data_IF_044227912909
#
_entry.id   IF_044227912909
#
_cell.length_a   1.000
_cell.length_b   1.000
_cell.length_c   1.000
_cell.angle_alpha   90.00
_cell.angle_beta   90.00
_cell.angle_gamma   90.00
#
_symmetry.space_group_name_H-M   'P 1'
#
loop_
_entity.id
_entity.type
_entity.pdbx_description
1 polymer ?
#
# COMPACT_ATOMS: atom_id res chain seq x y z
N UNK A 1 6.72 -37.22 -14.61
CA UNK A 1 6.90 -36.08 -14.41
C UNK A 1 5.64 -35.37 -14.03
N UNK A 2 5.36 -35.13 -12.62
CA UNK A 2 4.10 -34.11 -12.56
C UNK A 2 3.64 -33.09 -13.18
N UNK A 3 3.00 -32.74 -14.13
CA UNK A 3 2.20 -31.63 -14.54
C UNK A 3 2.72 -30.71 -13.90
N UNK A 4 3.78 -29.64 -14.18
CA UNK A 4 4.22 -28.36 -13.54
C UNK A 4 2.63 -27.21 -13.79
N UNK A 5 2.08 -26.92 -12.87
CA UNK A 5 1.05 -25.99 -12.85
C UNK A 5 1.25 -24.99 -13.77
N UNK A 6 -0.53 -24.72 -14.51
CA UNK A 6 -0.03 -23.28 -15.43
C UNK A 6 0.79 -22.09 -14.81
N UNK A 7 1.12 -21.52 -16.05
CA UNK A 7 2.78 -20.62 -15.33
C UNK A 7 2.01 -19.49 -14.43
N UNK A 8 2.40 -19.69 -13.12
CA UNK A 8 1.91 -18.73 -12.18
C UNK A 8 2.49 -17.58 -12.12
N UNK A 9 1.59 -16.42 -12.95
CA UNK A 9 2.40 -15.41 -13.54
C UNK A 9 2.84 -14.38 -12.23
N UNK A 10 4.22 -13.90 -12.24
CA UNK A 10 4.79 -13.36 -11.16
C UNK A 10 3.73 -12.31 -10.41
N UNK A 11 4.36 -12.63 -9.10
CA UNK A 11 3.31 -11.86 -8.02
C UNK A 11 4.42 -10.26 -7.90
N UNK A 12 3.83 -9.38 -8.06
CA UNK A 12 4.67 -8.25 -7.70
C UNK A 12 3.82 -7.86 -6.26
N UNK A 13 4.62 -8.00 -5.37
CA UNK A 13 4.52 -7.36 -3.99
C UNK A 13 3.62 -5.97 -4.12
N UNK A 14 3.31 -5.50 -2.99
CA UNK A 14 3.25 -4.29 -2.38
C UNK A 14 2.27 -4.21 -1.02
N UNK A 15 2.64 -2.68 -0.16
CA UNK A 15 1.79 -2.83 1.06
C UNK A 15 0.29 -3.56 1.17
N UNK A 16 -0.61 -3.18 0.22
CA UNK A 16 -2.20 -3.85 0.70
C UNK A 16 -1.97 -5.55 0.45
N UNK A 17 -1.34 -5.86 -0.62
CA UNK A 17 -0.81 -7.47 -0.79
C UNK A 17 -0.54 -8.22 0.45
N UNK A 18 0.96 -7.27 0.79
CA UNK A 18 0.97 -7.69 2.61
C UNK A 18 0.31 -7.81 3.15
N UNK A 19 -0.82 -6.71 3.59
CA UNK A 19 -1.56 -6.87 4.86
C UNK A 19 -2.45 -7.51 4.45
N UNK A 20 -3.19 -7.92 3.05
CA UNK A 20 -4.25 -9.05 2.92
C UNK A 20 -3.62 -10.41 3.29
N UNK A 21 -2.31 -10.54 3.22
CA UNK A 21 -2.17 -11.63 3.69
C UNK A 21 -2.01 -11.76 5.55
N UNK A 22 -1.29 -10.91 5.66
CA UNK A 22 -0.97 -10.45 7.25
C UNK A 22 -3.54 -11.18 8.00
N UNK A 23 -3.79 -10.38 6.88
CA UNK A 23 -5.18 -10.66 7.65
C UNK A 23 -5.76 -12.05 7.41
N UNK A 24 -5.55 -12.23 6.28
CA UNK A 24 -6.07 -13.82 5.42
C UNK A 24 -5.09 -14.23 4.46
N UNK A 25 -4.52 -15.45 4.54
CA UNK A 25 -3.74 -16.18 3.16
C UNK A 25 -4.33 -16.38 2.29
N UNK A 26 -5.76 -16.93 2.48
CA UNK A 26 -6.97 -17.55 1.83
C UNK A 26 -7.25 -16.50 0.70
N UNK A 27 -7.68 -15.37 1.03
CA UNK A 27 -8.30 -14.36 0.25
C UNK A 27 -7.22 -13.50 -0.22
N UNK A 28 -5.85 -13.47 0.20
CA UNK A 28 -4.68 -13.41 -0.38
C UNK A 28 -4.51 -13.67 -1.77
N UNK A 29 -4.49 -15.66 -1.46
CA UNK A 29 -4.59 -16.43 -2.79
C UNK A 29 -5.77 -16.46 -3.77
N UNK A 30 -7.11 -15.93 -3.34
CA UNK A 30 -8.19 -15.82 -4.10
C UNK A 30 -7.80 -14.63 -4.65
N UNK A 31 -7.74 -13.69 -4.25
CA UNK A 31 -7.14 -11.59 -5.01
C UNK A 31 -5.60 -11.68 -5.81
N UNK A 32 -4.98 -12.39 -5.29
CA UNK A 32 -3.56 -12.14 -5.97
C UNK A 32 -2.56 -12.81 -6.78
N UNK A 33 -3.46 -14.64 -6.24
CA UNK A 33 -2.66 -15.62 -7.05
C UNK A 33 -3.17 -16.48 -8.22
N UNK A 34 -4.93 -16.75 -7.82
CA UNK A 34 -5.91 -17.19 -8.16
C UNK A 34 -6.58 -16.27 -9.35
N UNK A 35 -6.86 -14.99 -8.46
CA UNK A 35 -7.12 -13.95 -9.37
C UNK A 35 -8.53 -14.44 -9.74
N UNK A 36 -9.03 -14.30 -9.22
CA UNK A 36 -10.51 -14.93 -9.36
C UNK A 36 -11.69 -14.57 -8.51
N UNK A 37 -11.45 -13.52 -7.50
CA UNK A 37 -11.94 -12.27 -6.87
C UNK A 37 -11.15 -10.91 -6.99
N UNK A 38 -12.02 -10.16 -7.54
CA UNK A 38 -12.09 -9.09 -8.04
C UNK A 38 -12.08 -8.04 -6.92
N UNK A 39 -11.22 -6.63 -7.05
CA UNK A 39 -11.08 -5.76 -6.23
C UNK A 39 -12.35 -4.87 -5.72
N UNK A 40 -13.07 -4.92 -4.57
CA UNK A 40 -14.02 -4.12 -4.37
C UNK A 40 -13.75 -2.66 -4.65
N UNK A 41 -14.63 -2.24 -6.07
CA UNK A 41 -14.85 -0.97 -6.04
C UNK A 41 -16.25 -0.20 -4.79
N UNK A 42 -15.82 0.20 -3.76
CA UNK A 42 -16.36 0.69 -3.23
C UNK A 42 -17.11 2.16 -3.32
N UNK A 43 -17.92 2.81 -3.31
CA UNK A 43 -17.42 4.70 -3.27
C UNK A 43 -16.41 5.35 -2.31
N UNK A 44 -16.67 4.36 -1.31
CA UNK A 44 -15.32 5.26 -0.07
C UNK A 44 -13.34 5.01 -1.33
N UNK A 45 -13.66 3.62 -1.72
CA UNK A 45 -12.41 3.26 -2.12
C UNK A 45 -12.00 4.58 -3.62
N UNK A 46 -13.28 4.60 -4.14
CA UNK A 46 -13.53 5.64 -5.56
C UNK A 46 -12.88 7.22 -5.16
N UNK A 47 -13.48 7.33 -3.75
CA UNK A 47 -13.39 8.94 -3.23
C UNK A 47 -12.02 8.91 -2.67
N UNK A 48 -11.53 8.04 -2.24
CA UNK A 48 -10.15 7.87 -1.39
C UNK A 48 -9.06 8.39 -2.73
N UNK A 49 -9.24 7.72 -4.10
CA UNK A 49 -8.73 8.16 -5.14
C UNK A 49 -8.35 9.01 -5.92
N UNK A 50 -10.30 9.51 -5.60
CA UNK A 50 -10.30 10.87 -5.90
C UNK A 50 -9.83 12.32 -4.92
N UNK A 51 -9.55 12.04 -3.76
CA UNK A 51 -8.67 13.16 -2.91
C UNK A 51 -7.19 12.55 -3.11
N UNK A 52 -6.72 11.89 -3.51
CA UNK A 52 -5.57 11.60 -3.70
C UNK A 52 -4.65 12.54 -4.88
N UNK A 53 -6.01 12.03 -5.85
CA UNK A 53 -5.58 12.61 -7.40
C UNK A 53 -5.72 14.22 -7.58
N UNK A 54 -6.03 14.66 -6.27
CA UNK A 54 -6.87 16.29 -5.98
C UNK A 54 -5.53 16.99 -5.00
N UNK A 55 -5.56 16.29 -4.09
CA UNK A 55 -3.97 16.51 -3.25
C UNK A 55 -2.66 16.75 -4.27
N UNK A 56 -2.55 15.42 -4.91
CA UNK A 56 -1.22 15.63 -6.00
C UNK A 56 -1.61 16.68 -7.00
N UNK A 57 -2.69 16.89 -7.41
CA UNK A 57 -2.63 17.99 -8.39
C UNK A 57 -3.01 19.61 -7.63
N UNK A 58 -2.92 19.31 -6.59
CA UNK A 58 -2.80 20.70 -5.92
C UNK A 58 -1.13 20.81 -5.29
N UNK A 59 -0.69 20.14 -5.25
CA UNK A 59 1.09 19.96 -4.82
C UNK A 59 1.34 20.73 -5.90
N UNK A 60 0.98 19.64 -7.17
CA UNK A 60 1.28 20.44 -8.47
C UNK A 60 1.01 21.86 -8.98
N UNK A 61 0.11 22.59 -8.68
CA UNK A 61 0.11 23.70 -8.61
C UNK A 61 -1.29 23.90 -8.81
N UNK A 62 -2.15 23.05 -8.86
CA UNK A 62 -3.56 22.85 -10.11
C UNK A 62 -4.68 23.71 -8.41
N UNK A 63 -5.64 24.07 -8.45
CA UNK A 63 -6.39 23.87 -7.26
C UNK A 63 -7.22 23.17 -6.76
N UNK A 64 -7.59 23.04 -6.06
CA UNK A 64 -8.36 22.01 -5.39
C UNK A 64 -10.03 22.07 -5.90
N UNK A 65 -10.54 20.79 -5.79
CA UNK A 65 -12.00 20.93 -5.84
C UNK A 65 -12.86 21.62 -5.19
N UNK A 66 -14.11 22.32 -5.24
CA UNK A 66 -14.85 22.77 -4.23
C UNK A 66 -15.06 22.16 -2.97
N UNK A 67 -15.69 20.68 -3.37
CA UNK A 67 -15.94 20.28 -2.42
C UNK A 67 -15.08 19.43 -1.26
N UNK A 68 -13.29 20.24 -1.65
CA UNK A 68 -12.19 19.60 -1.20
C UNK A 68 -11.76 20.98 -0.32
N UNK A 69 -11.88 22.33 -0.44
CA UNK A 69 -11.81 23.48 -0.32
C UNK A 69 -11.01 23.14 1.02
N UNK A 70 -12.04 22.70 1.90
CA UNK A 70 -11.80 22.50 3.44
C UNK A 70 -10.68 21.81 4.01
N UNK A 71 -9.14 20.95 3.48
CA UNK A 71 -7.98 20.31 3.32
C UNK A 71 -7.21 21.22 2.77
N UNK A 72 -7.61 22.55 2.35
CA UNK A 72 -6.49 23.60 1.50
C UNK A 72 -5.45 23.91 2.23
N UNK A 73 -5.77 24.28 4.00
CA UNK A 73 -4.76 24.54 4.93
C UNK A 73 -3.78 23.34 5.56
N UNK A 74 -4.17 21.81 5.22
CA UNK A 74 -3.10 21.00 5.56
C UNK A 74 -2.16 21.02 3.90
N UNK A 75 -3.24 21.06 2.84
CA UNK A 75 -2.32 20.65 1.70
C UNK A 75 -1.61 22.25 1.01
N UNK A 76 -1.66 23.21 1.63
CA UNK A 76 -0.94 24.38 1.47
C UNK A 76 0.80 24.20 2.18
N UNK A 77 0.36 23.70 3.43
CA UNK A 77 1.71 23.42 4.08
C UNK A 77 2.86 22.56 2.87
N UNK A 78 2.42 21.54 2.27
CA UNK A 78 3.04 20.75 1.21
C UNK A 78 3.29 21.82 0.19
N UNK A 79 2.69 22.33 -0.47
CA UNK A 79 3.04 23.51 -1.08
C UNK A 79 4.27 24.78 -1.15
N UNK A 80 4.24 24.99 -0.18
CA UNK A 80 4.74 25.95 0.76
C UNK A 80 6.34 25.46 1.17
N UNK A 81 7.00 24.59 1.32
CA UNK A 81 7.46 23.84 1.83
C UNK A 81 7.77 23.07 0.28
N UNK A 82 7.53 23.30 -0.83
CA UNK A 82 8.12 22.88 -2.43
C UNK A 82 7.89 21.17 -1.80
N UNK A 83 7.10 20.47 -1.48
CA UNK A 83 6.67 19.11 -1.52
C UNK A 83 6.52 18.53 -2.78
N UNK A 84 6.82 17.24 -3.37
CA UNK A 84 7.21 16.95 -4.32
C UNK A 84 5.42 15.81 -4.82
N UNK A 85 4.60 15.92 -5.72
CA UNK A 85 4.11 15.44 -5.94
C UNK A 85 4.20 13.65 -5.74
N UNK A 86 3.13 13.36 -5.85
CA UNK A 86 3.23 11.60 -5.90
C UNK A 86 4.52 11.04 -6.92
N UNK A 87 5.33 9.77 -5.67
CA UNK A 87 6.49 9.36 -6.73
C UNK A 87 5.84 8.17 -6.97
N UNK A 88 6.19 7.23 -8.15
CA UNK A 88 5.61 5.69 -8.42
C UNK A 88 7.48 5.33 -8.00
N UNK A 89 8.05 3.76 -7.09
CA UNK A 89 9.29 3.58 -7.19
C UNK A 89 8.32 1.99 -6.93
N UNK A 90 9.80 1.08 -7.63
CA UNK A 90 9.73 -0.19 -7.46
C UNK A 90 11.16 -0.69 -7.21
N UNK A 91 11.27 -2.06 -6.32
CA UNK A 91 12.90 -2.73 -5.96
C UNK A 91 12.46 -3.86 -6.55
N UNK A 92 13.70 -4.32 -7.31
CA UNK A 92 13.39 -5.88 -7.38
C UNK A 92 14.27 -6.89 -6.00
N UNK A 93 14.15 -7.72 -6.24
CA UNK A 93 13.77 -8.98 -5.44
C UNK A 93 15.49 -8.94 -4.27
N UNK A 94 16.43 -8.22 -4.95
CA UNK A 94 17.81 -8.25 -4.18
C UNK A 94 17.95 -6.27 -3.65
N UNK A 95 17.19 -5.78 -3.66
CA UNK A 95 16.47 -4.18 -2.87
C UNK A 95 17.02 -3.27 -4.02
N UNK A 96 17.16 -3.66 -5.88
CA UNK A 96 17.72 -2.76 -6.22
C UNK A 96 16.59 -2.19 -6.96
N UNK A 97 16.97 -0.09 -7.29
CA UNK A 97 15.47 0.00 -8.07
C UNK A 97 15.55 -0.05 -9.28
N UNK A 98 14.53 -0.40 -9.46
CA UNK A 98 13.68 -0.35 -10.31
C UNK A 98 12.40 0.30 -10.81
N UNK A 99 11.77 0.14 -12.14
CA UNK A 99 10.47 1.29 -12.51
C UNK A 99 9.55 0.38 -11.87
N UNK A 100 8.40 1.16 -11.70
CA UNK A 100 6.92 0.69 -11.03
C UNK A 100 6.53 -0.51 -12.14
N UNK A 101 6.62 -0.03 -13.54
CA UNK A 101 6.14 -1.73 -14.01
C UNK A 101 6.94 -2.04 -14.81
N UNK A 102 8.16 -2.03 -15.17
CA UNK A 102 9.47 -2.92 -15.25
C UNK A 102 9.18 -4.75 -14.85
N UNK A 103 9.44 -5.55 -15.97
CA UNK A 103 9.30 -6.77 -15.90
C UNK A 103 10.02 -7.19 -14.65
N UNK A 104 10.97 -6.70 -13.56
CA UNK A 104 11.67 -7.65 -12.79
C UNK A 104 11.23 -6.55 -11.41
N UNK A 105 10.44 -6.10 -11.39
CA UNK A 105 9.38 -5.38 -10.29
C UNK A 105 8.87 -6.52 -9.54
N UNK A 106 9.71 -6.57 -8.38
CA UNK A 106 9.31 -7.78 -7.23
C UNK A 106 8.51 -6.79 -6.15
N UNK A 107 9.04 -5.39 -5.54
CA UNK A 107 7.94 -5.08 -4.33
C UNK A 107 7.57 -3.82 -5.10
N UNK A 108 6.55 -3.08 -5.35
CA UNK A 108 6.48 -1.39 -5.66
C UNK A 108 5.42 -0.72 -4.60
N UNK A 109 5.38 0.89 -4.36
CA UNK A 109 4.83 1.67 -3.93
C UNK A 109 4.54 3.16 -4.76
N UNK A 110 3.35 3.24 -4.02
CA UNK A 110 3.23 4.68 -4.28
C UNK A 110 3.32 5.77 -3.25
N UNK A 111 4.28 6.72 -3.14
CA UNK A 111 4.05 7.54 -2.04
C UNK A 111 3.53 9.17 -2.81
N UNK A 112 2.51 9.95 -1.99
CA UNK A 112 1.83 10.65 -2.10
C UNK A 112 2.76 11.79 -2.33
N UNK A 113 3.24 12.04 -1.41
CA UNK A 113 4.14 13.54 -0.77
C UNK A 113 5.57 12.95 -0.33
N UNK A 114 6.87 13.89 -1.37
CA UNK A 114 8.03 13.52 -0.68
C UNK A 114 8.42 15.19 -0.48
N UNK A 115 9.14 15.15 -0.03
CA UNK A 115 10.54 16.55 0.96
C UNK A 115 11.29 16.34 0.92
N UNK A 116 12.07 16.56 0.28
CA UNK A 116 13.74 16.44 0.47
C UNK A 116 14.67 18.01 1.10
N UNK A 117 15.31 17.04 1.98
CA UNK A 117 16.05 18.32 2.82
C UNK A 117 17.82 18.29 2.93
N UNK A 118 18.85 18.46 2.25
CA UNK A 118 19.72 17.27 2.14
C UNK A 118 19.92 16.25 1.83
N UNK A 119 20.38 15.22 2.77
CA UNK A 119 20.26 13.90 2.57
C UNK A 119 18.97 13.71 3.65
N UNK A 120 18.06 14.05 4.06
CA UNK A 120 17.10 13.46 5.23
C UNK A 120 15.60 13.77 3.91
N UNK A 121 14.75 12.63 4.05
CA UNK A 121 13.53 12.89 3.77
C UNK A 121 12.14 12.87 4.12
N UNK A 122 11.27 13.48 4.13
CA UNK A 122 10.28 13.47 5.11
C UNK A 122 9.37 13.08 3.62
N UNK A 123 8.47 11.65 3.90
CA UNK A 123 7.10 11.65 3.21
C UNK A 123 6.06 11.69 4.07
N UNK A 124 4.66 12.07 3.27
CA UNK A 124 3.63 11.94 3.60
C UNK A 124 2.48 11.19 2.72
N UNK A 125 1.30 10.59 3.44
CA UNK A 125 0.93 9.79 2.94
C UNK A 125 -0.81 10.09 3.25
N UNK A 126 -1.53 10.50 2.56
CA UNK A 126 -2.79 11.08 2.35
C UNK A 126 -3.96 9.65 3.17
N UNK A 127 -4.65 9.83 4.06
CA UNK A 127 -5.59 9.24 4.56
C UNK A 127 -6.96 9.64 4.65
N UNK A 128 -8.13 9.35 4.18
CA UNK A 128 -9.20 9.56 4.31
C UNK A 128 -9.69 8.24 5.13
N UNK A 129 -9.40 7.85 5.64
CA UNK A 129 -9.74 6.64 7.00
C UNK A 129 -9.91 7.26 8.43
N UNK A 130 -9.66 6.66 8.98
CA UNK A 130 -9.27 7.16 10.60
C UNK A 130 -7.83 6.64 11.10
N UNK A 131 -7.88 7.42 12.33
CA UNK A 131 -6.39 7.45 12.58
C UNK A 131 -5.93 6.02 13.27
N UNK A 132 -7.23 5.69 14.34
CA UNK A 132 -7.31 4.53 14.98
C UNK A 132 -6.40 3.31 14.27
N UNK A 133 -6.44 3.03 12.73
CA UNK A 133 -5.93 2.33 12.02
C UNK A 133 -4.75 2.44 11.72
N UNK A 134 -4.06 3.18 12.36
CA UNK A 134 -2.31 3.51 11.74
C UNK A 134 -1.05 2.53 11.82
N UNK A 135 -0.74 2.11 10.63
CA UNK A 135 0.37 1.28 10.38
C UNK A 135 1.21 2.01 10.00
N UNK A 136 2.57 1.68 10.27
CA UNK A 136 3.66 2.44 9.97
C UNK A 136 4.46 1.95 8.69
N UNK A 137 4.03 0.47 8.79
CA UNK A 137 4.51 -0.77 7.69
C UNK A 137 4.34 -0.12 6.37
N UNK A 138 3.25 0.63 5.94
CA UNK A 138 3.30 1.29 4.31
C UNK A 138 4.05 2.87 4.21
N UNK A 139 4.13 3.18 5.61
CA UNK A 139 5.79 4.26 5.50
C UNK A 139 6.76 3.67 5.07
N UNK A 140 7.21 2.54 5.76
CA UNK A 140 8.32 1.81 5.95
C UNK A 140 8.51 1.52 4.69
N UNK A 141 8.06 0.86 3.93
CA UNK A 141 8.13 0.42 2.21
C UNK A 141 8.14 1.11 1.17
N UNK A 142 7.63 2.59 1.66
CA UNK A 142 7.52 3.69 0.49
C UNK A 142 8.95 4.22 0.76
N UNK A 143 9.63 4.48 2.25
CA UNK A 143 11.13 5.05 2.67
C UNK A 143 12.19 3.86 2.10
N UNK A 144 11.99 2.38 1.99
CA UNK A 144 12.76 1.31 1.77
C UNK A 144 12.88 1.69 0.43
N UNK A 145 12.01 2.01 -0.76
CA UNK A 145 12.01 1.82 -1.96
C UNK A 145 12.33 3.57 -2.46
N UNK A 146 12.25 4.77 -1.86
CA UNK A 146 12.55 5.36 -1.92
C UNK A 146 14.31 5.64 -1.63
N UNK A 147 14.72 5.09 -0.36
CA UNK A 147 16.07 4.84 -0.05
C UNK A 147 17.27 4.16 -1.19
N UNK A 148 16.31 3.03 -2.28
CA UNK A 148 17.02 2.03 -3.00
C UNK A 148 17.32 3.19 -4.04
N UNK A 149 15.87 4.10 -4.33
CA UNK A 149 16.19 4.99 -5.60
C UNK A 149 16.70 6.28 -5.63
N UNK A 150 17.32 6.96 -4.19
CA UNK A 150 18.22 7.21 -3.96
C UNK A 150 18.98 7.10 -2.83
N UNK A 151 20.28 6.63 -3.21
CA UNK A 151 21.41 6.02 -2.27
C UNK A 151 21.88 7.24 -1.19
N UNK A 152 22.05 8.30 -1.87
CA UNK A 152 22.24 9.41 -0.61
C UNK A 152 21.32 9.50 0.20
N UNK A 153 19.89 8.94 0.54
CA UNK A 153 19.28 9.58 1.48
C UNK A 153 19.82 8.56 2.65
N UNK A 154 19.98 9.21 3.83
CA UNK A 154 20.56 8.52 5.29
C UNK A 154 19.54 8.54 6.01
N UNK A 155 18.36 9.55 6.20
CA UNK A 155 17.43 9.79 7.06
C UNK A 155 15.95 10.28 6.57
N UNK A 156 15.22 8.87 6.66
CA UNK A 156 13.33 8.96 6.52
C UNK A 156 12.99 9.69 7.41
N UNK A 157 11.61 10.52 7.32
CA UNK A 157 10.43 10.54 8.75
C UNK A 157 9.30 10.34 7.39
N UNK A 158 8.38 9.97 8.11
CA UNK A 158 7.33 9.61 7.53
C UNK A 158 5.88 9.91 8.19
N UNK A 159 5.07 10.71 8.24
CA UNK A 159 3.71 10.51 8.46
C UNK A 159 2.11 10.69 7.97
N UNK A 160 1.05 10.25 8.43
CA UNK A 160 -0.07 10.19 7.95
C UNK A 160 -0.46 11.62 7.75
N UNK A 161 -1.55 12.19 7.00
CA UNK A 161 -2.16 13.49 6.50
C UNK A 161 -3.52 13.04 7.04
N UNK A 162 -4.25 12.38 7.90
CA UNK A 162 -5.63 12.04 8.24
C UNK A 162 -6.29 13.37 8.16
N UNK A 163 -7.25 13.12 6.74
CA UNK A 163 -7.60 14.11 5.69
C UNK A 163 -9.15 14.07 6.80
N UNK A 164 -9.61 13.32 7.04
CA UNK A 164 -11.31 13.14 8.04
C UNK A 164 -10.89 13.68 9.01
N UNK A 165 -10.23 13.43 9.88
CA UNK A 165 -9.75 14.22 11.07
C UNK A 165 -8.91 15.88 10.98
N UNK A 166 -9.03 15.62 10.25
CA UNK A 166 -7.82 17.84 9.53
C UNK A 166 -6.67 17.60 10.05
N UNK A 167 -6.10 16.29 10.64
CA UNK A 167 -5.11 16.46 11.41
C UNK A 167 -3.85 16.21 10.47
N UNK A 168 -2.86 16.55 10.93
CA UNK A 168 -1.22 16.09 10.39
C UNK A 168 -0.78 14.84 11.91
N UNK A 169 -0.82 13.38 11.29
CA UNK A 169 -0.13 12.52 12.59
C UNK A 169 1.31 12.97 12.84
N UNK A 170 2.02 12.14 13.77
CA UNK A 170 3.04 12.29 14.66
C UNK A 170 4.19 11.65 13.50
N UNK A 171 5.47 12.21 13.62
CA UNK A 171 6.46 11.48 12.27
C UNK A 171 6.98 10.45 13.04
N UNK A 172 7.51 9.28 12.34
CA UNK A 172 7.93 8.26 12.44
C UNK A 172 9.42 7.92 11.75
N UNK A 173 10.35 7.99 12.49
CA UNK A 173 11.79 7.55 12.18
C UNK A 173 11.29 6.34 11.21
N UNK A 174 11.87 6.39 9.90
CA UNK A 174 11.66 4.97 9.09
C UNK A 174 13.02 4.44 8.33
N UNK A 175 14.07 5.06 9.17
CA UNK A 175 15.59 5.38 8.84
C UNK A 175 16.30 3.46 8.80
N UNK A 176 15.84 2.91 9.55
CA UNK A 176 15.84 1.05 9.96
C UNK A 176 15.73 0.43 8.24
N UNK A 177 16.02 0.36 7.59
CA UNK A 177 16.06 0.02 6.23
C UNK A 177 16.02 -1.42 6.18
N UNK A 178 17.63 -1.99 7.06
CA UNK A 178 17.62 -3.27 7.26
C UNK A 178 16.19 -3.78 8.13
N UNK A 179 15.65 -3.31 9.20
CA UNK A 179 14.22 -4.29 9.94
C UNK A 179 13.07 -3.89 8.81
N UNK A 180 12.69 -2.78 7.92
CA UNK A 180 11.87 -2.78 6.92
C UNK A 180 12.63 -4.03 6.17
N UNK A 181 13.67 -4.67 5.73
CA UNK A 181 13.55 -4.79 4.67
C UNK A 181 13.58 -6.73 4.95
N UNK A 182 13.93 -6.92 6.55
CA UNK A 182 13.81 -8.58 6.69
C UNK A 182 12.36 -8.61 7.25
N UNK A 183 11.41 -7.42 7.38
CA UNK A 183 10.34 -7.46 7.77
C UNK A 183 9.43 -7.99 6.40
N UNK A 184 9.69 -7.69 5.56
CA UNK A 184 9.47 -7.74 4.02
C UNK A 184 9.31 -9.29 3.23
N UNK A 185 11.06 -9.38 3.75
CA UNK A 185 10.85 -10.64 2.90
C UNK A 185 10.50 -12.24 4.31
N UNK A 186 10.03 -11.52 5.75
CA UNK A 186 9.89 -12.77 6.60
C UNK A 186 8.00 -12.66 6.00
N UNK A 187 7.61 -11.77 5.57
CA UNK A 187 6.07 -11.79 4.99
C UNK A 187 5.81 -12.61 3.83
N UNK A 188 6.95 -11.74 2.68
CA UNK A 188 6.70 -12.70 1.58
C UNK A 188 7.07 -14.36 1.62
N UNK A 189 7.72 -14.14 2.50
CA UNK A 189 8.10 -16.16 2.42
C UNK A 189 7.50 -16.60 3.10
N UNK A 190 6.46 -16.32 4.31
CA UNK A 190 4.68 -16.50 4.20
C UNK A 190 4.01 -16.93 3.17
N UNK A 191 3.79 -16.12 2.28
CA UNK A 191 3.35 -16.00 0.95
C UNK A 191 3.91 -17.29 -0.14
N UNK A 192 5.02 -17.50 -0.22
CA UNK A 192 5.81 -18.34 -1.10
C UNK A 192 5.66 -19.80 -0.68
N UNK A 193 6.15 -19.60 0.62
CA UNK A 193 5.56 -21.38 1.61
C UNK A 193 4.30 -21.72 0.80
N UNK A 194 3.13 -20.94 1.26
CA UNK A 194 1.55 -21.40 0.96
C UNK A 194 1.97 -21.63 -0.84
N UNK A 195 2.50 -20.98 -1.58
CA UNK A 195 2.76 -20.91 -2.74
C UNK A 195 3.08 -22.51 -3.27
N UNK A 196 4.32 -23.00 -2.16
CA UNK A 196 4.81 -23.75 -2.82
C UNK A 196 4.59 -25.61 -2.04
N UNK A 197 3.24 -25.24 -0.72
CA UNK A 197 2.76 -26.08 -0.61
C UNK A 197 1.52 -26.17 -0.97
N UNK A 198 0.57 -25.11 -1.70
CA UNK A 198 -0.39 -25.45 -2.11
C UNK A 198 -1.77 -24.96 -1.09
N UNK A 199 -0.84 -24.99 0.34
CA UNK A 199 -2.13 -24.98 1.53
C UNK A 199 -2.35 -23.12 1.48
N UNK A 200 -3.55 -22.70 1.90
CA UNK A 200 -3.65 -21.84 1.88
C UNK A 200 -4.50 -21.30 3.36
N UNK A 201 -3.66 -20.91 4.43
CA UNK A 201 -4.53 -20.64 5.95
C UNK A 201 -6.14 -20.16 5.40
N UNK A 202 -7.24 -20.32 5.99
CA UNK A 202 -8.47 -19.35 5.99
C UNK A 202 -8.42 -18.86 7.52
N UNK A 203 -7.97 -17.66 7.50
CA UNK A 203 -7.90 -17.25 8.96
C UNK A 203 -9.39 -15.97 9.45
N UNK A 204 -10.20 -16.41 10.67
CA UNK A 204 -11.45 -15.95 10.96
C UNK A 204 -10.89 -15.15 11.73
N UNK A 205 -11.45 -13.56 11.19
CA UNK A 205 -11.48 -12.55 11.51
C UNK A 205 -12.75 -11.49 11.51
N UNK A 206 -13.10 -10.55 12.25
CA UNK A 206 -13.65 -9.65 11.87
C UNK A 206 -14.34 -8.86 10.72
N UNK A 207 -13.46 -8.98 9.55
CA UNK A 207 -13.65 -8.76 8.59
C UNK A 207 -14.23 -9.32 7.51
N UNK A 208 -14.65 -10.55 7.82
CA UNK A 208 -14.84 -11.85 7.54
C UNK A 208 -16.60 -11.40 6.86
N UNK A 209 -17.23 -10.44 7.52
CA UNK A 209 -18.63 -9.73 6.94
C UNK A 209 -18.49 -9.37 5.96
N UNK A 210 -17.26 -8.76 5.44
CA UNK A 210 -17.29 -7.75 4.47
C UNK A 210 -16.23 -8.50 3.46
N UNK A 211 -15.97 -10.23 3.54
CA UNK A 211 -15.08 -10.41 2.89
C UNK A 211 -15.40 -10.79 1.43
N UNK A 212 -14.90 -10.47 0.41
CA UNK A 212 -15.88 -11.01 -0.85
C UNK A 212 -15.69 -12.36 -1.56
N UNK A 213 -15.10 -13.42 -0.91
CA UNK A 213 -14.68 -14.52 -0.60
C UNK A 213 -16.10 -15.22 -0.17
N UNK A 214 -17.37 -15.32 -1.03
CA UNK A 214 -18.62 -15.87 -0.40
C UNK A 214 -18.84 -16.99 -0.17
N UNK A 215 -17.96 -18.14 -0.99
CA UNK A 215 -17.54 -19.66 -0.55
C UNK A 215 -16.82 -20.14 0.19
N UNK A 216 -16.39 -18.84 1.05
CA UNK A 216 -15.15 -19.06 2.44
C UNK A 216 -16.40 -19.48 3.96
N UNK A 217 -16.13 -20.76 4.19
CA UNK A 217 -16.53 -21.08 5.70
C UNK A 217 -16.86 -20.13 6.70
N UNK A 218 -16.08 -19.54 6.74
CA UNK A 218 -15.72 -18.40 7.90
C UNK A 218 -16.12 -17.19 6.99
N UNK A 219 -17.26 -16.96 5.80
CA UNK A 219 -18.13 -15.83 5.42
C UNK A 219 -19.16 -16.13 6.12
N UNK A 220 -20.04 -14.92 6.87
CA UNK A 220 -21.36 -15.10 7.62
C UNK A 220 -22.46 -15.02 6.01
N UNK A 221 -22.14 -14.47 4.85
CA UNK A 221 -22.79 -14.42 3.84
C UNK A 221 -22.99 -15.58 2.66
N UNK A 222 -21.95 -16.54 2.97
CA UNK A 222 -21.89 -17.49 2.36
C UNK A 222 -22.91 -18.23 1.51
N UNK A 223 -24.42 -17.59 1.94
CA UNK A 223 -25.45 -18.39 1.36
C UNK A 223 -26.37 -16.81 1.30
N UNK A 224 -25.99 -15.90 0.73
CA UNK A 224 -26.77 -14.39 0.68
C UNK A 224 -26.20 -14.73 -0.98
N UNK A 225 -26.15 -15.23 -2.14
CA UNK A 225 -25.73 -15.17 -3.38
C UNK A 225 -24.92 -13.55 -3.39
N UNK A 226 -24.12 -13.63 -3.90
CA UNK A 226 -23.01 -12.06 -3.92
C UNK A 226 -24.28 -11.40 -4.85
N UNK A 227 -23.73 -10.34 -5.27
CA UNK A 227 -23.94 -9.43 -6.28
C UNK A 227 -24.04 -9.93 -7.49
N UNK A 228 -24.51 -10.25 -8.83
CA UNK A 228 -24.65 -10.48 -9.28
C UNK A 228 -24.16 -10.01 -10.46
#
# INVERSE_FOLDING_TARGET
MPNLPAQIKPIVYSYTLLKTADTCLYKCYRQYVKRDLLFDKTPEIEWGNEVHKAMELRIGGKPLPQKMLHWEPIVAAYVERKAKPEKQTGITSECKPTGFWDKDVWLRCKIDVTMLHGSAVFISDFKTGNSKYEDPFELEIQALTLKAAIPAITKVFGHYAWLKENRIGEPHDLSDFNATWAKINNKVGVIEDCMESGDWPKTKNPLCGWCGVFDCENNPRKNSGGPV
#
